data_IF_975049472388
#
_entry.id   IF_975049472388
#
_cell.length_a   1.000
_cell.length_b   1.000
_cell.length_c   1.000
_cell.angle_alpha   90.00
_cell.angle_beta   90.00
_cell.angle_gamma   90.00
#
_symmetry.space_group_name_H-M   'P 1'
#
loop_
_entity.id
_entity.type
_entity.pdbx_description
1 polymer ?
#
# COMPACT_ATOMS: atom_id res chain seq x y z
N UNK A 1 13.15 29.20 11.76
CA UNK A 1 12.26 28.39 12.38
C UNK A 1 12.21 27.42 11.44
N UNK A 2 11.81 25.53 11.86
CA UNK A 2 11.51 24.59 11.09
C UNK A 2 9.98 24.61 11.54
N UNK A 3 8.76 24.17 10.31
CA UNK A 3 7.70 24.13 10.71
C UNK A 3 7.54 22.87 11.45
N UNK A 4 6.53 22.84 12.00
CA UNK A 4 6.00 21.88 12.71
C UNK A 4 4.99 20.89 11.81
N UNK A 5 4.99 19.75 11.65
CA UNK A 5 3.97 18.72 10.98
C UNK A 5 3.34 17.10 12.15
N UNK A 6 2.36 17.46 12.39
CA UNK A 6 1.86 16.17 13.42
C UNK A 6 0.91 15.13 12.05
N UNK A 7 1.52 14.08 12.26
CA UNK A 7 0.72 13.13 11.48
C UNK A 7 0.18 12.03 11.97
N UNK A 8 -0.78 11.42 11.71
CA UNK A 8 -1.90 10.61 12.39
C UNK A 8 -2.13 9.24 11.60
N UNK A 9 -1.79 7.92 12.11
CA UNK A 9 -2.21 6.71 11.94
C UNK A 9 -2.41 5.65 12.88
N UNK A 10 -3.46 4.60 12.50
CA UNK A 10 -3.85 3.39 13.20
C UNK A 10 -2.70 2.77 13.78
N UNK A 11 -2.26 2.31 13.09
CA UNK A 11 -1.07 1.25 13.13
C UNK A 11 -0.57 1.19 11.61
N UNK A 12 0.82 0.21 11.44
CA UNK A 12 1.73 0.16 10.45
C UNK A 12 1.88 -0.99 10.31
N UNK A 13 0.79 -1.68 10.25
CA UNK A 13 1.04 -2.91 9.65
C UNK A 13 0.99 -3.32 7.94
N UNK A 14 1.57 -4.37 7.88
CA UNK A 14 1.66 -4.54 6.18
C UNK A 14 0.34 -3.72 4.78
N UNK A 15 0.33 -3.24 4.71
CA UNK A 15 -0.29 -2.18 3.81
C UNK A 15 -0.24 -1.57 2.75
N UNK A 16 -1.19 -1.01 2.02
CA UNK A 16 -0.54 0.28 1.13
C UNK A 16 -0.78 0.98 1.47
N UNK A 17 -1.33 2.29 2.54
CA UNK A 17 -1.53 3.34 3.10
C UNK A 17 0.05 3.17 4.14
N UNK A 18 0.09 2.06 5.15
CA UNK A 18 1.21 2.06 5.57
C UNK A 18 2.75 2.32 5.02
N UNK A 19 3.11 1.38 3.33
CA UNK A 19 3.82 1.71 3.02
C UNK A 19 3.83 3.17 2.29
N UNK A 20 2.78 3.83 2.02
CA UNK A 20 2.94 5.42 1.50
C UNK A 20 3.52 6.04 2.27
N UNK A 21 3.04 6.25 3.77
CA UNK A 21 3.34 6.77 4.91
C UNK A 21 5.04 6.79 5.04
N UNK A 22 5.54 5.76 5.51
CA UNK A 22 7.17 5.33 5.25
C UNK A 22 7.11 5.98 4.08
N UNK A 23 6.95 5.85 2.89
CA UNK A 23 7.26 6.47 1.71
C UNK A 23 7.70 8.23 2.29
N UNK A 24 6.69 8.44 2.01
CA UNK A 24 6.20 9.96 2.65
C UNK A 24 7.38 10.22 3.32
N UNK A 25 7.03 9.83 5.16
CA UNK A 25 8.00 10.02 6.03
C UNK A 25 9.83 10.02 5.47
N UNK A 26 10.01 9.16 4.84
CA UNK A 26 11.53 9.04 3.73
C UNK A 26 11.64 10.02 3.20
N UNK A 27 10.69 10.72 2.48
CA UNK A 27 11.04 11.66 1.60
C UNK A 27 11.06 13.54 1.73
N UNK A 28 10.90 13.74 3.03
CA UNK A 28 10.45 14.61 3.85
C UNK A 28 11.55 15.11 3.52
N UNK A 29 11.61 16.53 3.96
CA UNK A 29 13.31 17.31 4.02
C UNK A 29 13.09 17.77 5.54
N UNK A 30 13.47 16.82 6.56
CA UNK A 30 14.13 17.62 8.14
C UNK A 30 15.20 18.76 8.09
N UNK A 31 15.49 19.35 7.36
CA UNK A 31 16.22 20.30 7.35
C UNK A 31 14.89 21.89 7.55
N UNK A 32 13.52 21.66 6.79
CA UNK A 32 12.60 22.37 6.64
C UNK A 32 11.50 22.24 7.83
N UNK A 33 11.43 20.80 8.15
CA UNK A 33 10.50 20.14 9.29
C UNK A 33 10.85 18.98 10.24
N UNK A 34 10.01 19.33 11.73
CA UNK A 34 10.03 18.76 12.45
C UNK A 34 8.73 18.24 12.03
N UNK A 35 8.69 16.72 12.86
CA UNK A 35 7.53 15.72 12.27
C UNK A 35 7.31 14.96 13.69
N UNK A 36 6.25 15.31 14.14
CA UNK A 36 5.57 14.03 15.52
C UNK A 36 4.30 13.20 14.08
N UNK A 37 4.63 11.73 15.19
CA UNK A 37 4.07 10.82 14.17
C UNK A 37 3.50 10.44 15.51
N UNK A 38 2.02 10.34 15.44
CA UNK A 38 1.29 9.38 16.54
C UNK A 38 0.35 8.10 15.83
N UNK A 39 0.82 7.12 16.48
CA UNK A 39 0.78 5.96 16.04
C UNK A 39 -0.27 5.28 17.16
N UNK A 40 -1.50 5.16 16.68
CA UNK A 40 -2.29 4.86 17.87
C UNK A 40 -2.29 3.67 18.33
N UNK A 41 -1.58 2.40 18.07
CA UNK A 41 -1.36 1.28 18.58
C UNK A 41 -0.41 0.91 18.02
N UNK A 42 1.15 1.18 18.70
CA UNK A 42 2.31 0.66 18.27
C UNK A 42 2.54 -0.96 17.80
N UNK A 43 2.44 -0.83 16.87
CA UNK A 43 1.72 -2.40 16.59
C UNK A 43 1.65 -2.16 15.00
N UNK A 44 2.47 -3.46 14.17
CA UNK A 44 3.03 -3.58 12.86
C UNK A 44 4.22 -3.81 12.58
N UNK A 45 4.74 -4.50 11.42
CA UNK A 45 5.58 -4.82 10.91
C UNK A 45 6.41 -3.63 10.04
N UNK A 46 5.63 -2.61 9.36
CA UNK A 46 6.30 -1.39 9.21
C UNK A 46 6.89 -0.59 10.67
N UNK A 47 6.52 -0.75 11.46
CA UNK A 47 7.36 0.74 12.84
C UNK A 47 8.75 0.39 12.98
N UNK A 48 8.97 -0.78 12.67
CA UNK A 48 11.15 -0.50 12.34
C UNK A 48 11.68 0.60 11.41
N UNK A 49 10.57 0.61 10.66
CA UNK A 49 11.05 1.58 9.26
C UNK A 49 10.80 3.40 9.48
N UNK A 50 10.10 3.20 10.70
CA UNK A 50 9.93 4.92 10.67
C UNK A 50 11.30 5.57 10.66
N UNK A 51 11.53 6.54 10.09
CA UNK A 51 12.78 7.42 9.76
C UNK A 51 13.54 7.77 11.19
N UNK A 52 14.45 7.77 11.30
CA UNK A 52 15.07 8.36 12.80
C UNK A 52 15.08 9.35 13.24
N UNK A 53 14.89 10.30 12.21
CA UNK A 53 14.59 12.00 12.47
C UNK A 53 13.13 12.07 12.63
N UNK A 54 11.98 11.36 12.67
CA UNK A 54 11.03 11.54 12.87
C UNK A 54 10.86 11.17 14.35
N UNK A 55 10.15 12.13 15.45
CA UNK A 55 9.89 12.17 16.73
C UNK A 55 8.28 10.95 16.90
N UNK A 56 8.81 9.72 17.01
CA UNK A 56 7.25 8.86 17.31
C UNK A 56 6.83 9.11 18.74
N UNK A 57 5.86 9.66 18.83
CA UNK A 57 5.01 10.28 19.94
C UNK A 57 4.60 8.38 20.98
N UNK A 58 4.45 8.62 21.92
CA UNK A 58 4.56 7.65 22.94
C UNK A 58 2.96 7.01 22.44
N UNK A 59 2.39 5.85 22.84
CA UNK A 59 1.19 5.03 22.60
C UNK A 59 0.77 5.47 23.92
N UNK A 60 -0.69 6.00 23.57
CA UNK A 60 -1.65 6.58 24.34
C UNK A 60 -2.82 5.47 24.37
N UNK A 61 -2.90 4.73 25.34
CA UNK A 61 -3.38 3.16 25.78
C UNK A 61 -4.78 3.22 25.56
N UNK A 62 -5.73 4.57 25.69
CA UNK A 62 -6.72 4.94 25.21
C UNK A 62 -7.27 4.82 23.96
N UNK A 63 -5.96 5.19 23.07
CA UNK A 63 -6.56 5.44 21.68
C UNK A 63 -6.38 3.92 20.70
N UNK A 64 -5.30 2.98 21.90
CA UNK A 64 -5.52 1.65 21.09
C UNK A 64 -6.83 0.87 21.62
N UNK A 65 -7.90 1.39 22.26
CA UNK A 65 -9.38 0.74 21.98
C UNK A 65 -10.24 1.09 21.16
N UNK A 66 -9.92 1.58 20.15
CA UNK A 66 -10.36 1.80 18.92
C UNK A 66 -10.55 1.12 17.74
N UNK A 67 -9.14 -0.47 17.73
CA UNK A 67 -9.54 -1.27 17.34
C UNK A 67 -8.97 -2.62 18.32
N UNK A 68 -9.32 -2.78 19.39
CA UNK A 68 -9.45 -3.72 20.25
C UNK A 68 -10.71 -4.38 20.90
N UNK A 69 -10.90 -5.28 20.84
CA UNK A 69 -12.44 -6.19 21.11
C UNK A 69 -13.02 -5.14 22.47
N UNK A 70 -14.38 -5.24 22.53
CA UNK A 70 -14.86 -4.37 23.81
C UNK A 70 -14.72 -5.01 24.57
N UNK A 71 -14.56 -6.26 24.95
CA UNK A 71 -14.90 -7.65 26.26
C UNK A 71 -13.10 -6.74 27.11
N UNK A 72 -12.17 -6.49 26.35
CA UNK A 72 -10.83 -5.76 26.64
C UNK A 72 -10.99 -4.85 27.36
N UNK A 73 -11.47 -3.62 26.73
CA UNK A 73 -11.69 -2.68 27.03
C UNK A 73 -12.36 -1.94 28.35
N UNK A 74 -13.68 -2.91 28.15
CA UNK A 74 -14.48 -2.70 29.74
C UNK A 74 -13.43 -3.29 30.62
N UNK A 75 -13.17 -4.38 30.68
CA UNK A 75 -12.00 -5.05 31.65
C UNK A 75 -10.76 -3.84 32.38
N UNK A 76 -10.62 -2.99 31.39
CA UNK A 76 -9.48 -1.66 31.58
C UNK A 76 -10.12 -0.53 32.27
N UNK A 77 -11.67 -0.52 32.22
CA UNK A 77 -12.00 0.49 32.52
C UNK A 77 -12.30 1.61 31.89
N UNK A 78 -12.70 1.10 30.11
CA UNK A 78 -12.64 2.28 29.74
C UNK A 78 -14.25 2.14 28.73
N UNK A 79 -15.22 2.40 30.27
CA UNK A 79 -16.21 2.22 29.76
C UNK A 79 -17.04 2.99 29.19
N UNK A 80 -16.54 4.46 29.13
CA UNK A 80 -16.91 5.55 28.53
C UNK A 80 -17.18 4.92 26.43
N UNK A 81 -15.73 4.38 26.34
CA UNK A 81 -15.12 4.03 25.14
C UNK A 81 -16.38 2.82 24.48
N UNK A 82 -16.16 2.09 25.53
CA UNK A 82 -17.23 0.54 25.46
C UNK A 82 -18.73 0.99 24.78
N UNK A 83 -19.23 1.83 26.11
CA UNK A 83 -20.91 2.15 25.53
C UNK A 83 -20.80 3.22 23.91
N UNK A 84 -19.83 3.96 23.73
CA UNK A 84 -19.74 4.13 22.30
C UNK A 84 -19.66 3.45 21.13
N UNK A 85 -18.69 2.75 21.33
CA UNK A 85 -18.76 1.54 20.47
C UNK A 85 -19.50 0.41 19.80
N UNK A 86 -20.17 0.38 21.55
CA UNK A 86 -21.65 -0.19 21.39
C UNK A 86 -22.76 0.36 20.64
N UNK A 87 -23.01 1.49 20.58
CA UNK A 87 -24.22 2.82 20.01
C UNK A 87 -23.03 2.62 18.38
N UNK A 88 -21.90 2.76 17.86
CA UNK A 88 -21.30 2.81 16.95
C UNK A 88 -21.72 1.09 15.87
N UNK A 89 -21.19 0.34 16.52
CA UNK A 89 -22.02 -0.92 15.90
C UNK A 89 -23.48 -0.77 15.79
N UNK A 90 -24.47 -1.13 16.49
CA UNK A 90 -25.62 -0.97 16.44
C UNK A 90 -26.25 0.09 15.65
N UNK A 91 -25.80 1.35 15.63
CA UNK A 91 -25.58 2.29 14.13
C UNK A 91 -25.03 1.98 12.83
N UNK A 92 -24.39 1.31 12.58
CA UNK A 92 -24.01 -0.03 11.71
C UNK A 92 -24.65 -0.65 10.92
N UNK A 93 -25.04 -1.30 12.14
CA UNK A 93 -26.57 -2.64 11.63
C UNK A 93 -27.71 -1.91 10.91
N UNK A 94 -27.72 -0.84 11.74
CA UNK A 94 -29.32 -0.16 10.98
C UNK A 94 -28.77 0.59 9.51
N UNK A 95 -27.31 0.96 9.63
CA UNK A 95 -27.35 1.25 8.42
C UNK A 95 -27.21 0.15 7.07
N UNK A 96 -26.39 -0.71 7.02
CA UNK A 96 -26.01 -1.69 6.75
C UNK A 96 -27.48 -3.02 6.25
N UNK A 97 -28.42 -2.51 7.07
CA UNK A 97 -29.51 -3.00 6.76
C UNK A 97 -30.91 -2.11 5.92
N UNK A 98 -30.55 -1.32 5.68
CA UNK A 98 -31.34 -0.29 5.00
C UNK A 98 -30.55 -0.03 3.79
N UNK A 99 -29.28 -0.09 3.66
CA UNK A 99 -28.47 0.48 2.61
C UNK A 99 -28.11 -1.33 1.56
N UNK A 100 -28.49 -2.37 2.27
CA UNK A 100 -27.81 -3.41 2.19
C UNK A 100 -26.18 -3.55 1.45
N UNK A 101 -25.36 -2.72 1.91
CA UNK A 101 -24.40 -2.11 1.57
C UNK A 101 -23.45 -3.85 2.31
N UNK A 102 -22.86 -4.31 1.32
CA UNK A 102 -22.33 -5.27 1.10
C UNK A 102 -20.63 -5.21 1.94
N UNK A 103 -20.06 -4.45 1.23
CA UNK A 103 -18.80 -3.91 2.36
C UNK A 103 -18.97 -2.20 2.80
N UNK A 104 -19.19 -2.22 4.20
CA UNK A 104 -19.14 -0.92 4.79
C UNK A 104 -18.27 -0.34 5.39
N UNK A 105 -17.65 0.44 5.30
CA UNK A 105 -16.36 0.91 6.36
C UNK A 105 -16.83 2.26 6.97
N UNK A 106 -18.73 2.34 7.06
CA UNK A 106 -19.30 3.44 8.08
C UNK A 106 -18.86 3.20 9.05
N UNK A 107 -18.50 2.06 9.83
CA UNK A 107 -18.26 1.37 11.04
C UNK A 107 -17.15 2.23 11.70
N UNK A 108 -16.57 2.24 10.75
CA UNK A 108 -14.93 3.35 11.60
C UNK A 108 -15.34 4.91 11.60
N UNK A 109 -16.43 5.57 11.02
CA UNK A 109 -16.62 6.98 11.20
C UNK A 109 -17.48 6.80 11.86
N UNK A 110 -18.05 6.15 12.55
CA UNK A 110 -19.49 5.55 13.85
C UNK A 110 -18.88 5.83 14.97
N UNK A 111 -17.60 4.66 15.24
CA UNK A 111 -16.67 4.49 15.90
C UNK A 111 -15.98 6.15 16.97
N UNK A 112 -15.23 6.52 15.72
CA UNK A 112 -15.07 7.81 15.79
C UNK A 112 -15.68 8.88 16.34
N UNK A 113 -16.91 8.58 16.00
CA UNK A 113 -17.77 10.03 16.32
C UNK A 113 -18.50 9.95 17.86
N UNK A 114 -18.27 8.62 18.06
CA UNK A 114 -19.42 8.08 19.62
C UNK A 114 -17.90 8.16 20.35
N UNK A 115 -16.37 8.09 20.17
CA UNK A 115 -15.22 7.85 21.08
C UNK A 115 -14.25 8.79 20.95
N UNK A 116 -14.31 9.91 20.21
CA UNK A 116 -13.69 10.73 20.17
C UNK A 116 -13.44 12.01 20.96
N UNK A 117 -14.55 11.97 21.39
CA UNK A 117 -15.07 13.21 22.63
C UNK A 117 -14.39 12.90 23.67
N UNK A 118 -14.14 11.65 23.86
CA UNK A 118 -13.43 10.99 25.37
C UNK A 118 -11.49 10.89 25.32
N UNK A 119 -11.78 11.32 23.97
CA UNK A 119 -10.21 10.82 23.49
C UNK A 119 -9.04 12.08 24.07
N UNK A 120 -8.02 11.74 25.05
CA UNK A 120 -7.14 12.59 25.07
C UNK A 120 -6.50 13.73 24.32
N UNK A 121 -6.65 14.93 24.54
CA UNK A 121 -6.31 15.83 22.94
C UNK A 121 -4.38 15.97 23.08
N UNK A 122 -3.73 16.62 22.16
CA UNK A 122 -2.50 16.87 22.13
C UNK A 122 -1.81 18.44 21.90
N UNK A 123 -3.32 19.40 22.77
CA UNK A 123 -3.06 20.64 22.52
C UNK A 123 -2.02 20.97 23.50
N UNK A 124 -1.39 20.30 24.52
CA UNK A 124 -0.45 20.74 25.21
C UNK A 124 1.12 20.62 25.05
N UNK A 125 1.05 20.34 23.25
CA UNK A 125 2.09 20.45 22.30
C UNK A 125 2.46 21.44 21.72
N UNK A 126 1.29 22.71 21.62
CA UNK A 126 1.36 23.66 21.31
C UNK A 126 0.81 23.29 19.64
N UNK A 127 0.60 24.31 19.14
CA UNK A 127 0.33 24.67 17.34
C UNK A 127 1.18 24.15 16.46
N UNK A 128 0.65 23.15 15.45
CA UNK A 128 1.23 22.32 14.77
C UNK A 128 1.21 23.48 13.42
N UNK A 129 1.73 23.71 12.50
CA UNK A 129 2.25 24.24 11.15
C UNK A 129 0.61 23.32 10.24
N UNK A 130 1.00 22.13 10.46
CA UNK A 130 0.06 21.12 9.53
C UNK A 130 -0.23 19.94 10.20
N UNK A 131 -1.69 19.51 10.25
CA UNK A 131 -1.74 18.18 10.82
C UNK A 131 -2.39 17.20 9.92
N UNK A 132 -2.06 16.02 9.69
CA UNK A 132 -2.35 14.98 8.99
C UNK A 132 -2.97 14.06 9.27
N UNK A 133 -4.12 13.56 8.55
CA UNK A 133 -4.90 12.54 9.40
C UNK A 133 -4.54 11.50 7.81
N UNK A 134 -3.68 10.19 8.32
CA UNK A 134 -3.37 9.52 7.11
C UNK A 134 -4.28 8.85 6.79
N UNK A 135 -5.29 8.26 7.43
CA UNK A 135 -6.06 7.26 7.48
C UNK A 135 -7.07 7.27 8.26
N UNK A 136 -8.43 6.62 7.88
CA UNK A 136 -9.56 6.72 8.52
C UNK A 136 -9.72 6.35 9.89
N UNK A 137 -9.86 6.93 11.21
CA UNK A 137 -11.13 8.31 10.94
C UNK A 137 -10.17 8.94 11.41
N UNK A 138 -10.74 10.26 10.63
CA UNK A 138 -10.38 11.65 10.74
C UNK A 138 -10.46 12.76 11.61
N UNK A 139 -11.46 12.31 12.06
CA UNK A 139 -12.25 13.26 13.55
C UNK A 139 -10.93 13.13 14.52
N UNK A 140 -10.41 12.21 14.89
CA UNK A 140 -9.21 12.68 16.23
C UNK A 140 -7.99 13.58 15.40
N UNK A 141 -7.63 14.21 14.41
CA UNK A 141 -6.64 15.34 14.06
C UNK A 141 -7.24 16.20 14.14
N UNK A 142 -8.36 16.06 13.65
CA UNK A 142 -9.64 17.25 13.33
C UNK A 142 -9.66 17.65 15.09
N UNK A 143 -10.51 17.07 15.93
CA UNK A 143 -10.79 17.48 17.37
C UNK A 143 -9.88 17.50 18.23
N UNK A 144 -8.52 16.72 18.18
CA UNK A 144 -7.72 16.38 19.49
C UNK A 144 -5.92 17.32 18.97
N UNK A 145 -5.78 17.80 17.78
CA UNK A 145 -4.80 18.60 17.75
C UNK A 145 -5.30 20.13 17.16
N UNK A 146 -4.14 21.12 17.66
CA UNK A 146 -4.37 22.33 17.39
C UNK A 146 -3.44 22.64 16.01
N UNK A 147 -3.85 22.65 15.05
CA UNK A 147 -3.09 23.39 13.88
C UNK A 147 -3.30 24.36 13.29
N UNK A 148 -2.63 24.92 12.20
CA UNK A 148 -3.12 26.03 11.01
C UNK A 148 -3.49 25.45 10.03
N UNK A 149 -3.25 24.22 9.52
CA UNK A 149 -3.71 23.68 8.49
C UNK A 149 -4.03 22.08 8.66
N UNK A 150 -5.15 21.77 8.28
CA UNK A 150 -5.56 20.35 8.43
C UNK A 150 -5.59 19.57 7.06
N UNK A 151 -4.84 18.17 6.41
CA UNK A 151 -5.36 17.81 5.62
C UNK A 151 -5.42 16.37 6.25
N UNK A 152 -5.72 16.00 5.35
CA UNK A 152 -6.61 14.74 5.01
C UNK A 152 -5.98 13.49 3.76
N UNK A 153 -5.79 12.07 4.34
CA UNK A 153 -5.44 11.56 2.96
C UNK A 153 -6.64 10.46 2.73
N UNK A 154 -6.95 10.34 1.71
CA UNK A 154 -7.89 8.87 1.07
C UNK A 154 -7.14 8.19 0.67
N UNK A 155 -6.73 6.69 0.98
CA UNK A 155 -6.21 5.62 0.53
C UNK A 155 -7.28 4.53 0.01
N UNK A 156 -8.85 4.68 -0.15
CA UNK A 156 -9.68 3.72 -0.10
C UNK A 156 -10.56 4.11 -1.64
N UNK A 157 -10.61 3.18 -2.57
CA UNK A 157 -11.70 3.58 -3.41
C UNK A 157 -13.42 3.76 -3.31
N UNK A 158 -14.37 5.14 -2.64
CA UNK A 158 -15.14 5.20 -2.47
C UNK A 158 -16.24 4.93 -3.50
N UNK A 159 -16.04 4.24 -4.59
CA UNK A 159 -16.21 3.78 -5.77
C UNK A 159 -17.28 2.12 -5.25
N UNK A 160 -15.99 1.41 -4.87
CA UNK A 160 -16.33 -0.05 -4.00
C UNK A 160 -17.45 -0.70 -2.89
N UNK A 161 -17.07 0.57 -2.01
CA UNK A 161 -17.47 0.48 -0.20
C UNK A 161 -18.76 1.36 -0.26
N UNK A 162 -19.07 1.15 0.97
CA UNK A 162 -20.20 1.59 1.66
C UNK A 162 -20.09 2.38 2.47
N UNK A 163 -20.65 3.54 2.56
CA UNK A 163 -20.46 4.93 3.06
C UNK A 163 -21.70 5.61 3.93
N UNK A 164 -21.89 5.71 4.81
CA UNK A 164 -22.86 7.07 5.00
C UNK A 164 -22.38 8.29 4.76
N UNK A 165 -22.61 9.05 3.55
CA UNK A 165 -22.33 10.44 2.78
C UNK A 165 -22.54 11.40 3.69
N UNK A 166 -23.77 11.58 4.54
CA UNK A 166 -24.51 12.10 5.32
C UNK A 166 -23.77 12.60 6.69
N UNK A 167 -23.41 11.34 6.91
CA UNK A 167 -22.67 11.36 8.25
C UNK A 167 -20.99 11.52 8.34
N UNK A 168 -20.48 11.09 6.94
CA UNK A 168 -19.14 12.03 6.73
C UNK A 168 -18.64 12.82 6.33
N UNK A 169 -19.25 13.60 5.08
CA UNK A 169 -19.21 14.95 4.72
C UNK A 169 -19.02 15.80 5.75
N UNK A 170 -19.99 16.53 6.98
CA UNK A 170 -19.14 17.20 8.00
C UNK A 170 -17.70 16.76 8.00
N UNK A 171 -17.44 15.65 8.61
CA UNK A 171 -16.27 15.27 8.63
C UNK A 171 -14.72 15.35 7.42
N UNK A 172 -15.26 14.99 6.17
CA UNK A 172 -14.51 15.81 5.35
C UNK A 172 -14.40 18.02 4.97
N UNK A 173 -15.53 17.95 4.78
CA UNK A 173 -15.67 19.29 4.85
C UNK A 173 -14.60 19.95 5.74
N UNK A 174 -14.61 19.47 7.30
CA UNK A 174 -14.10 20.04 8.37
C UNK A 174 -12.15 20.69 7.74
N UNK A 175 -11.73 19.34 7.03
CA UNK A 175 -10.45 19.65 6.24
C UNK A 175 -10.36 20.87 5.12
N UNK A 176 -8.85 21.20 5.33
CA UNK A 176 -8.82 22.38 4.52
C UNK A 176 -8.15 21.74 2.83
N UNK A 177 -7.28 20.64 3.01
CA UNK A 177 -7.16 20.14 1.83
C UNK A 177 -7.66 18.08 2.17
N UNK A 178 -7.80 17.79 1.19
CA UNK A 178 -8.13 16.42 0.65
C UNK A 178 -7.42 16.03 -0.17
N UNK A 179 -6.09 14.95 0.48
CA UNK A 179 -5.11 14.27 -0.55
C UNK A 179 -5.86 13.21 -1.13
N UNK A 180 -5.73 13.13 -2.52
CA UNK A 180 -5.78 11.94 -3.24
C UNK A 180 -4.51 11.25 -3.67
N UNK A 181 -4.74 9.99 -4.04
CA UNK A 181 -3.67 9.04 -4.71
C UNK A 181 -3.62 9.02 -5.69
N UNK A 182 -4.31 9.03 -6.34
CA UNK A 182 -5.05 8.75 -7.94
C UNK A 182 -6.31 9.41 -8.17
N UNK A 183 -6.07 9.58 -9.87
CA UNK A 183 -7.51 10.06 -10.23
C UNK A 183 -8.55 9.13 -10.29
N UNK A 184 -8.20 8.24 -10.42
CA UNK A 184 -9.31 7.07 -9.84
C UNK A 184 -9.65 7.32 -8.62
N UNK A 185 -9.32 7.27 -7.67
CA UNK A 185 -9.47 7.32 -6.45
C UNK A 185 -10.13 8.93 -6.18
N UNK A 186 -9.41 9.62 -6.80
CA UNK A 186 -10.39 11.25 -7.18
C UNK A 186 -11.68 11.21 -7.30
N UNK A 187 -11.86 10.46 -8.53
CA UNK A 187 -13.46 10.00 -9.33
C UNK A 187 -14.38 8.93 -7.95
N UNK A 188 -13.86 8.11 -7.26
CA UNK A 188 -14.51 7.72 -6.68
C UNK A 188 -15.14 8.33 -5.30
N UNK A 189 -14.10 9.23 -5.07
CA UNK A 189 -14.43 9.99 -4.20
C UNK A 189 -15.58 11.15 -4.30
N UNK A 190 -15.22 11.78 -5.41
CA UNK A 190 -16.55 12.50 -5.80
C UNK A 190 -17.47 12.87 -6.26
N UNK A 191 -17.35 10.99 -7.02
CA UNK A 191 -18.52 10.67 -6.89
C UNK A 191 -19.67 10.65 -5.76
N UNK A 192 -19.00 10.74 -4.50
CA UNK A 192 -19.93 10.48 -3.44
C UNK A 192 -19.83 12.05 -3.09
N UNK A 193 -19.29 13.04 -2.94
CA UNK A 193 -18.73 13.83 -2.06
C UNK A 193 -18.41 15.59 -3.42
N UNK A 194 -19.16 15.47 -4.52
CA UNK A 194 -19.03 16.43 -5.70
C UNK A 194 -18.94 17.20 -5.33
N UNK A 195 -19.12 18.37 -4.30
CA UNK A 195 -19.35 19.36 -3.16
C UNK A 195 -17.45 19.68 -2.81
N UNK A 196 -17.15 18.26 -2.48
CA UNK A 196 -15.23 19.02 -2.03
C UNK A 196 -13.98 19.13 -3.21
N UNK A 197 -14.61 18.89 -4.36
CA UNK A 197 -13.99 19.60 -5.52
C UNK A 197 -12.72 19.95 -5.32
N UNK A 198 -13.02 21.18 -4.72
CA UNK A 198 -12.09 22.41 -4.27
C UNK A 198 -10.94 22.06 -3.48
N UNK A 199 -11.40 21.52 -2.74
CA UNK A 199 -10.40 20.64 -1.41
C UNK A 199 -9.53 19.60 -1.98
N UNK A 200 -9.62 19.16 -3.40
CA UNK A 200 -8.81 17.66 -4.07
C UNK A 200 -7.22 18.06 -4.13
N UNK A 201 -6.97 17.31 -3.82
CA UNK A 201 -5.28 18.15 -4.21
C UNK A 201 -4.71 16.21 -4.16
N UNK A 202 -4.30 15.99 -5.67
CA UNK A 202 -3.48 14.94 -5.68
C UNK A 202 -2.34 14.74 -5.81
N UNK A 203 -1.91 13.63 -4.78
CA UNK A 203 -0.35 13.39 -4.29
C UNK A 203 -0.17 11.81 -4.40
N UNK A 204 1.03 11.32 -4.93
CA UNK A 204 0.42 10.04 -5.50
C UNK A 204 1.56 9.42 -4.07
N UNK A 205 0.83 7.85 -3.94
CA UNK A 205 1.99 7.53 -3.20
C UNK A 205 3.01 7.54 -3.38
N UNK A 206 4.45 7.60 -2.27
CA UNK A 206 5.88 8.02 -2.57
C UNK A 206 6.00 6.68 -2.59
N UNK A 207 7.15 5.98 -3.46
CA UNK A 207 7.23 5.26 -3.32
C UNK A 207 9.88 6.15 -3.28
N UNK A 208 9.96 5.58 -1.95
CA UNK A 208 11.49 6.37 -2.20
C UNK A 208 12.55 4.76 -2.82
N UNK A 209 13.20 5.73 -3.53
CA UNK A 209 14.20 4.56 -4.32
C UNK A 209 15.23 4.32 -3.62
N UNK A 210 15.74 5.11 -2.52
CA UNK A 210 16.79 4.92 -1.36
C UNK A 210 16.06 3.99 -0.34
N UNK A 211 14.64 4.02 0.24
CA UNK A 211 14.10 3.06 0.89
C UNK A 211 14.13 1.93 0.41
N UNK A 212 14.06 1.35 -0.88
CA UNK A 212 13.61 0.75 -1.62
C UNK A 212 15.25 -0.62 -1.53
N UNK A 213 16.01 0.22 -1.89
CA UNK A 213 17.51 -0.22 -2.03
C UNK A 213 18.46 -0.24 -0.48
N UNK A 214 17.86 0.73 0.36
CA UNK A 214 18.39 0.06 1.97
C UNK A 214 18.01 -1.29 2.46
N UNK A 215 16.67 -1.12 1.90
CA UNK A 215 15.62 -2.30 2.37
C UNK A 215 15.95 -4.00 1.70
N UNK A 216 16.80 -3.73 0.33
CA UNK A 216 17.17 -4.82 0.01
C UNK A 216 18.30 -5.45 0.20
N UNK A 217 19.50 -4.84 1.34
CA UNK A 217 20.50 -5.05 1.83
C UNK A 217 20.29 -5.87 2.94
N UNK A 218 19.08 -5.83 3.54
CA UNK A 218 18.14 -7.10 4.75
C UNK A 218 19.15 -8.05 4.13
N UNK A 219 19.57 -9.05 5.36
CA UNK A 219 20.14 -10.90 5.51
C UNK A 219 19.05 -10.77 5.65
N UNK A 220 18.63 -12.11 4.64
CA UNK A 220 17.41 -13.32 4.81
C UNK A 220 17.86 -14.46 4.10
N UNK A 221 17.01 -15.57 4.61
CA UNK A 221 16.75 -17.09 4.35
C UNK A 221 16.70 -17.05 2.87
N UNK A 222 17.81 -17.36 2.30
CA UNK A 222 17.38 -17.39 0.88
C UNK A 222 17.88 -19.13 0.40
N UNK A 223 17.96 -19.65 1.23
CA UNK A 223 18.85 -21.49 1.35
C UNK A 223 17.55 -21.93 0.49
N UNK A 224 16.45 -21.82 0.06
CA UNK A 224 15.43 -22.81 -0.91
C UNK A 224 16.07 -22.12 -2.31
N UNK A 225 16.51 -21.14 -2.78
CA UNK A 225 16.93 -20.69 -3.89
C UNK A 225 17.74 -21.53 -4.69
N UNK A 226 17.38 -22.27 -5.60
CA UNK A 226 18.73 -23.27 -6.76
C UNK A 226 19.58 -22.46 -7.17
N UNK A 227 21.01 -23.03 -7.36
CA UNK A 227 21.90 -22.22 -7.52
C UNK A 227 21.84 -22.03 -9.34
N UNK A 228 21.74 -23.41 -9.96
CA UNK A 228 21.51 -23.52 -11.08
C UNK A 228 20.06 -23.53 -12.12
N UNK A 229 19.32 -22.75 -11.85
CA UNK A 229 18.07 -21.71 -12.85
C UNK A 229 18.28 -20.69 -12.67
N UNK A 230 17.37 -20.89 -13.83
CA UNK A 230 16.73 -19.08 -14.23
C UNK A 230 15.65 -18.54 -13.17
N UNK A 231 15.82 -17.61 -12.43
CA UNK A 231 14.94 -16.97 -10.53
C UNK A 231 13.73 -16.48 -11.41
N UNK A 232 12.92 -16.16 -11.57
CA UNK A 232 11.20 -15.53 -11.65
C UNK A 232 10.61 -15.35 -9.95
N UNK A 233 10.58 -13.98 -10.11
CA UNK A 233 10.01 -13.47 -8.71
C UNK A 233 9.01 -12.88 -8.88
N UNK A 234 7.89 -13.22 -8.47
CA UNK A 234 6.40 -12.22 -8.25
C UNK A 234 5.84 -11.95 -6.51
N UNK A 235 5.93 -10.47 -6.23
CA UNK A 235 5.51 -9.95 -5.51
C UNK A 235 3.60 -9.80 -5.41
N UNK A 236 2.46 -10.46 -5.06
CA UNK A 236 1.32 -9.71 -5.23
C UNK A 236 0.33 -10.33 -4.12
N UNK A 237 -0.46 -10.02 -4.37
CA UNK A 237 -1.97 -10.75 -3.14
C UNK A 237 -2.31 -11.92 -4.23
N UNK A 238 -2.64 -12.89 -3.38
CA UNK A 238 -3.69 -14.22 -3.70
C UNK A 238 -4.66 -13.34 -4.38
N UNK A 239 -5.15 -13.24 -5.27
CA UNK A 239 -6.60 -13.22 -5.70
C UNK A 239 -6.58 -13.09 -7.33
N UNK A 240 -7.92 -13.09 -7.77
CA UNK A 240 -7.84 -13.03 -9.38
C UNK A 240 -7.28 -11.97 -9.93
N UNK A 241 -7.61 -10.38 -9.63
CA UNK A 241 -6.86 -9.77 -10.94
C UNK A 241 -5.12 -9.98 -10.86
N UNK A 242 -4.37 -10.51 -9.72
CA UNK A 242 -3.06 -10.94 -9.59
C UNK A 242 -2.73 -12.37 -11.08
N UNK A 243 -3.70 -12.80 -11.17
CA UNK A 243 -3.41 -14.61 -11.81
C UNK A 243 -2.55 -14.99 -11.50
N UNK A 244 -2.09 -15.38 -10.23
CA UNK A 244 -1.28 -16.42 -9.82
C UNK A 244 -1.35 -17.86 -10.13
N UNK A 245 -2.75 -18.14 -10.55
CA UNK A 245 -3.54 -19.36 -10.50
C UNK A 245 -3.02 -19.81 -12.22
N UNK A 246 -2.88 -18.36 -13.02
CA UNK A 246 -2.56 -18.74 -14.52
C UNK A 246 -0.94 -18.51 -14.82
N UNK A 247 -0.25 -17.94 -13.80
CA UNK A 247 1.33 -17.68 -13.49
C UNK A 247 1.68 -19.30 -13.71
N UNK A 248 1.07 -20.21 -12.86
CA UNK A 248 1.34 -21.65 -12.90
C UNK A 248 1.47 -22.41 -14.44
N UNK A 249 0.50 -22.17 -14.73
CA UNK A 249 0.50 -22.96 -16.31
C UNK A 249 1.41 -22.01 -16.96
N UNK A 250 1.75 -20.95 -16.86
CA UNK A 250 2.93 -20.50 -17.88
C UNK A 250 4.40 -20.75 -17.40
N UNK A 251 4.12 -21.08 -16.38
CA UNK A 251 5.78 -21.75 -15.25
C UNK A 251 5.89 -23.09 -16.37
N UNK A 252 4.90 -23.90 -16.22
CA UNK A 252 4.63 -25.46 -16.82
C UNK A 252 4.93 -25.43 -18.62
N UNK A 253 4.76 -24.35 -19.11
CA UNK A 253 4.82 -24.24 -20.86
C UNK A 253 6.33 -23.77 -21.01
N UNK A 254 7.06 -23.14 -19.95
CA UNK A 254 8.19 -22.51 -20.05
C UNK A 254 9.21 -23.86 -19.60
N UNK A 255 8.46 -24.59 -18.50
CA UNK A 255 9.32 -26.34 -18.52
C UNK A 255 9.14 -26.85 -19.31
N UNK A 256 7.99 -27.39 -20.30
CA UNK A 256 7.82 -28.13 -21.46
C UNK A 256 8.24 -27.66 -22.52
N UNK A 257 8.99 -26.00 -22.63
CA UNK A 257 10.11 -25.78 -23.41
C UNK A 257 11.41 -25.99 -23.53
N UNK A 258 11.61 -27.10 -21.87
CA UNK A 258 12.86 -27.57 -21.58
C UNK A 258 13.88 -26.02 -21.16
N UNK A 259 12.92 -25.33 -20.51
CA UNK A 259 13.79 -23.94 -19.80
C UNK A 259 14.11 -24.47 -18.20
N UNK A 260 14.65 -24.60 -17.85
CA UNK A 260 15.38 -24.47 -16.24
C UNK A 260 15.38 -23.26 -15.52
N UNK A 261 13.77 -23.22 -15.20
CA UNK A 261 13.24 -22.17 -14.69
C UNK A 261 12.89 -21.87 -13.28
N UNK A 262 12.96 -21.12 -12.11
CA UNK A 262 12.27 -21.74 -10.43
C UNK A 262 11.56 -20.34 -10.46
N UNK A 263 10.11 -20.25 -10.31
CA UNK A 263 9.41 -19.24 -9.70
C UNK A 263 9.15 -19.02 -8.47
N UNK A 264 9.31 -18.45 -7.90
CA UNK A 264 8.48 -17.91 -6.42
C UNK A 264 8.07 -16.63 -6.26
N UNK A 265 6.95 -16.78 -5.68
CA UNK A 265 5.96 -16.12 -5.36
C UNK A 265 5.63 -16.07 -3.76
N UNK A 266 5.70 -14.20 -3.35
CA UNK A 266 5.88 -13.58 -2.30
C UNK A 266 4.62 -12.82 -2.64
N UNK A 267 3.53 -13.15 -1.19
CA UNK A 267 2.19 -12.88 -0.79
C UNK A 267 1.32 -13.94 0.11
N UNK A 268 0.28 -13.81 -0.26
CA UNK A 268 -0.75 -14.20 0.72
C UNK A 268 -2.33 -13.82 0.23
N UNK A 269 -3.21 -14.51 0.37
CA UNK A 269 -4.67 -14.20 -0.18
C UNK A 269 -5.85 -15.07 -0.33
N UNK A 270 -6.88 -14.51 -0.31
CA UNK A 270 -8.06 -16.05 -0.09
C UNK A 270 -8.08 -16.85 -1.30
N UNK A 271 -7.25 -16.70 -2.51
CA UNK A 271 -7.39 -17.86 -3.32
C UNK A 271 -5.88 -18.80 -3.24
N UNK A 272 -5.30 -18.26 -2.00
CA UNK A 272 -3.80 -19.53 -1.68
C UNK A 272 -4.30 -20.79 -2.19
N UNK A 273 -5.77 -21.35 -1.38
CA UNK A 273 -5.85 -22.50 -1.71
C UNK A 273 -6.03 -23.33 -3.01
N UNK A 274 -7.05 -22.70 -3.73
CA UNK A 274 -6.97 -22.71 -5.11
C UNK A 274 -5.81 -22.62 -6.04
N UNK A 275 -5.19 -22.27 -5.70
CA UNK A 275 -3.71 -22.00 -6.42
C UNK A 275 -2.50 -22.71 -5.93
N UNK A 276 -2.61 -23.29 -4.43
CA UNK A 276 -1.95 -24.71 -4.69
C UNK A 276 -2.58 -26.28 -4.98
N UNK A 277 -3.87 -26.11 -5.21
CA UNK A 277 -5.11 -26.73 -5.89
C UNK A 277 -3.72 -27.08 -7.15
N UNK A 278 -3.98 -25.83 -7.84
CA UNK A 278 -3.41 -25.94 -9.26
C UNK A 278 -2.05 -26.26 -9.47
N UNK A 279 -1.10 -25.73 -8.28
CA UNK A 279 0.25 -26.50 -8.83
C UNK A 279 0.06 -27.86 -8.21
N UNK A 280 -0.31 -28.54 -7.28
CA UNK A 280 -0.45 -30.01 -7.56
C UNK A 280 -0.95 -30.50 -8.59
N UNK A 281 -2.22 -29.99 -9.62
CA UNK A 281 -2.70 -30.63 -10.11
C UNK A 281 -1.94 -30.05 -11.54
N UNK A 282 -0.81 -29.34 -11.79
CA UNK A 282 -0.07 -29.34 -12.58
C UNK A 282 0.85 -30.02 -12.54
N UNK A 283 1.12 -30.51 -11.53
CA UNK A 283 2.90 -30.96 -10.82
C UNK A 283 3.93 -30.52 -10.98
N UNK A 284 3.53 -29.15 -10.80
CA UNK A 284 4.77 -27.88 -10.77
C UNK A 284 5.28 -27.87 -9.26
N UNK A 285 5.34 -28.27 -7.94
CA UNK A 285 5.79 -28.03 -6.81
C UNK A 285 7.23 -27.88 -6.69
N UNK A 286 8.13 -28.54 -7.61
CA UNK A 286 9.78 -28.26 -7.40
C UNK A 286 9.79 -26.50 -7.96
N UNK A 287 9.06 -26.75 -9.31
CA UNK A 287 9.32 -25.00 -9.84
C UNK A 287 8.36 -23.53 -9.55
N UNK A 288 7.71 -24.17 -9.24
CA UNK A 288 6.62 -22.87 -8.77
C UNK A 288 6.01 -22.99 -7.43
N UNK A 289 6.88 -21.94 -6.40
CA UNK A 289 6.65 -22.17 -5.09
C UNK A 289 6.79 -20.67 -4.35
N UNK A 290 5.16 -20.55 -3.58
CA UNK A 290 4.71 -20.00 -2.81
C UNK A 290 5.42 -20.09 -1.55
N UNK A 291 6.35 -18.93 -1.11
CA UNK A 291 7.01 -18.75 -0.31
C UNK A 291 6.47 -18.08 1.15
N UNK A 292 5.05 -17.44 0.59
CA UNK A 292 4.11 -17.05 1.95
C UNK A 292 4.43 -14.83 2.08
N UNK A 293 3.68 -15.02 2.99
CA UNK A 293 3.70 -13.54 3.63
C UNK A 293 5.22 -13.31 3.83
N UNK A 294 5.55 -12.16 2.73
CA UNK A 294 7.38 -11.21 3.58
C UNK A 294 7.28 -10.30 4.13
N UNK A 295 7.09 -9.61 5.21
CA UNK A 295 7.47 -7.80 5.68
C UNK A 295 8.46 -7.15 5.12
N UNK A 296 9.96 -7.68 4.36
CA UNK A 296 10.47 -7.22 3.27
C UNK A 296 10.43 -8.08 2.21
N UNK A 297 9.77 -7.88 1.30
CA UNK A 297 10.06 -8.44 -0.25
C UNK A 297 11.70 -8.27 -1.06
N UNK A 298 12.22 -7.04 -0.38
CA UNK A 298 13.01 -6.64 -1.51
C UNK A 298 14.27 -7.02 -1.77
N UNK A 299 14.70 -7.76 -0.55
CA UNK A 299 15.77 -8.88 -0.97
C UNK A 299 16.09 -10.19 -1.53
N UNK A 300 14.09 -10.71 -1.48
CA UNK A 300 14.24 -11.58 -2.19
C UNK A 300 13.84 -11.25 -3.94
N UNK A 301 13.60 -9.68 -4.41
CA UNK A 301 13.51 -9.39 -5.43
C UNK A 301 14.50 -9.03 -5.92
N UNK A 302 15.39 -8.50 -5.18
CA UNK A 302 16.87 -8.42 -5.45
C UNK A 302 18.00 -9.55 -6.12
N UNK A 303 17.68 -11.11 -5.48
CA UNK A 303 18.02 -12.19 -6.20
C UNK A 303 17.45 -12.63 -7.32
N UNK A 304 16.04 -11.80 -7.60
CA UNK A 304 15.51 -13.13 -9.04
C UNK A 304 16.40 -12.42 -10.47
N UNK A 305 16.49 -12.96 -11.52
CA UNK A 305 17.17 -12.53 -12.39
C UNK A 305 16.00 -11.97 -13.24
N UNK A 306 14.88 -12.15 -12.86
CA UNK A 306 13.45 -11.69 -13.82
C UNK A 306 12.43 -11.34 -12.77
N UNK A 307 11.81 -9.87 -12.78
CA UNK A 307 10.58 -9.68 -11.49
C UNK A 307 9.32 -9.97 -12.71
N UNK A 308 8.53 -10.79 -12.57
CA UNK A 308 7.12 -11.45 -13.25
C UNK A 308 5.81 -10.37 -12.92
N UNK A 309 5.37 -9.87 -13.30
CA UNK A 309 3.62 -9.31 -12.98
C UNK A 309 2.80 -10.14 -14.35
N UNK A 310 2.23 -11.36 -13.53
CA UNK A 310 1.32 -11.92 -14.64
C UNK A 310 -0.02 -11.81 -14.35
N UNK A 311 -0.54 -10.26 -14.04
CA UNK A 311 -1.98 -9.94 -13.91
C UNK A 311 -2.81 -10.06 -14.92
N UNK A 312 -4.06 -10.30 -14.45
CA UNK A 312 -5.05 -9.89 -15.80
C UNK A 312 -5.50 -8.38 -15.74
N UNK A 313 -5.25 -7.43 -14.40
CA UNK A 313 -5.82 -6.16 -14.86
C UNK A 313 -5.03 -5.41 -13.18
N UNK A 314 -4.52 -4.49 -13.77
CA UNK A 314 -3.69 -3.75 -12.72
C UNK A 314 -4.76 -2.10 -13.03
N UNK A 315 -4.36 -1.26 -12.06
CA UNK A 315 -4.34 -0.25 -12.01
C UNK A 315 -3.09 0.31 -12.18
N UNK A 316 -2.06 0.48 -10.87
CA UNK A 316 -0.70 1.02 -11.40
C UNK A 316 0.04 0.11 -10.28
N UNK A 317 1.12 -1.31 -10.49
CA UNK A 317 1.53 -2.18 -9.83
C UNK A 317 3.22 -1.15 -9.00
N UNK A 318 2.63 -1.08 -8.32
CA UNK A 318 3.74 -0.25 -7.45
C UNK A 318 4.87 -1.31 -7.47
N UNK A 319 4.82 -2.67 -7.19
CA UNK A 319 5.64 -3.83 -7.07
C UNK A 319 6.85 -3.87 -8.29
N UNK A 320 5.97 -3.74 -9.64
CA UNK A 320 7.12 -3.45 -10.98
C UNK A 320 8.01 -2.15 -10.78
N UNK A 321 7.28 -0.92 -10.22
CA UNK A 321 8.25 0.00 -10.29
C UNK A 321 9.31 -0.23 -9.07
N UNK A 322 9.24 -1.30 -7.66
CA UNK A 322 10.26 -1.88 -6.64
C UNK A 322 11.11 -2.55 -7.17
N UNK A 323 10.41 -3.44 -8.66
CA UNK A 323 11.79 -4.43 -9.01
C UNK A 323 12.31 -3.11 -10.73
N UNK A 324 12.13 -1.97 -10.44
CA UNK A 324 12.63 -1.66 -11.59
C UNK A 324 13.71 -0.99 -11.07
N UNK A 325 13.65 -0.61 -9.75
CA UNK A 325 14.27 0.36 -8.62
C UNK A 325 15.75 -0.39 -8.36
N UNK A 326 15.42 -1.81 -8.49
CA UNK A 326 15.95 -2.66 -8.06
C UNK A 326 17.16 -3.41 -9.35
N UNK A 327 16.43 -2.95 -10.22
CA UNK A 327 17.38 -2.66 -12.03
C UNK A 327 17.12 -4.26 -12.22
N UNK A 328 15.97 -4.95 -11.75
CA UNK A 328 15.81 -6.16 -12.02
C UNK A 328 14.92 -5.83 -13.61
N UNK A 329 15.30 -6.81 -14.64
CA UNK A 329 14.27 -6.94 -15.92
C UNK A 329 13.13 -7.38 -15.46
N UNK A 330 11.93 -6.55 -15.82
CA UNK A 330 10.45 -6.61 -15.74
C UNK A 330 9.82 -7.44 -16.84
N UNK A 331 9.02 -8.06 -16.47
CA UNK A 331 8.32 -9.07 -17.85
C UNK A 331 6.59 -8.75 -16.79
N UNK A 332 6.02 -7.98 -17.97
CA UNK A 332 4.50 -7.72 -17.39
C UNK A 332 3.26 -8.34 -18.61
N UNK A 333 2.63 -9.06 -18.37
CA UNK A 333 1.27 -9.61 -19.53
C UNK A 333 0.67 -8.19 -20.04
N UNK A 334 0.22 -7.82 -21.00
CA UNK A 334 -0.47 -6.76 -21.52
C UNK A 334 -2.19 -6.96 -21.40
N UNK A 335 -2.13 -6.32 -19.41
CA UNK A 335 -3.32 -5.99 -18.98
C UNK A 335 -3.74 -4.43 -19.59
N UNK A 336 -4.90 -4.07 -19.38
CA UNK A 336 -5.50 -2.68 -19.89
C UNK A 336 -4.27 -1.49 -20.01
N UNK A 337 -3.88 -1.59 -18.34
CA UNK A 337 -3.25 -0.45 -18.30
C UNK A 337 -1.03 -0.28 -18.13
N UNK A 338 -1.35 -1.59 -19.09
CA UNK A 338 0.29 -2.47 -19.03
C UNK A 338 1.38 -0.97 -19.71
N UNK A 339 0.84 -0.29 -21.00
CA UNK A 339 1.63 0.61 -21.89
C UNK A 339 1.50 1.74 -20.58
N UNK A 340 0.84 2.17 -20.02
CA UNK A 340 1.01 3.41 -18.97
C UNK A 340 2.04 3.11 -17.63
N UNK A 341 2.72 1.19 -17.28
CA UNK A 341 2.96 0.56 -16.39
C UNK A 341 4.70 0.47 -16.78
N UNK A 342 5.43 0.40 -18.10
CA UNK A 342 6.19 0.65 -18.51
C UNK A 342 6.51 0.69 -20.04
N UNK A 343 7.86 1.21 -20.37
CA UNK A 343 7.74 1.53 -21.96
C UNK A 343 8.35 -0.15 -22.32
N UNK A 344 7.81 -0.75 -22.85
CA UNK A 344 7.80 -2.23 -23.78
C UNK A 344 9.31 -2.33 -24.57
N UNK A 345 10.32 -2.86 -24.02
CA UNK A 345 11.36 -3.17 -24.55
C UNK A 345 12.77 -1.94 -23.93
N UNK A 346 12.28 -0.90 -23.43
CA UNK A 346 13.31 0.17 -22.55
C UNK A 346 13.19 -0.61 -21.39
N UNK A 347 12.56 -0.37 -20.32
CA UNK A 347 12.08 -0.39 -19.41
C UNK A 347 11.66 -1.52 -18.79
N UNK A 348 11.55 -3.00 -19.59
CA UNK A 348 10.93 -4.00 -19.74
C UNK A 348 10.69 -4.54 -20.35
N UNK A 349 9.45 -5.22 -20.22
CA UNK A 349 9.13 -6.15 -21.30
C UNK A 349 7.43 -6.59 -21.26
N UNK A 350 6.01 -6.19 -22.07
CA UNK A 350 5.24 -6.64 -22.40
C UNK A 350 4.86 -8.03 -23.27
N UNK A 351 4.16 -8.71 -22.57
CA UNK A 351 4.43 -9.89 -23.41
C UNK A 351 2.34 -10.38 -23.19
N UNK A 352 1.84 -10.62 -24.23
CA UNK A 352 0.64 -11.23 -24.46
C UNK A 352 0.03 -11.52 -23.41
N UNK A 353 -1.49 -11.43 -23.05
CA UNK A 353 -1.92 -11.97 -21.83
C UNK A 353 -2.76 -13.02 -22.02
N UNK A 354 -2.09 -13.85 -22.83
CA UNK A 354 -2.79 -15.55 -22.31
C UNK A 354 -1.78 -16.22 -21.78
N UNK A 355 -1.98 -17.87 -21.73
CA UNK A 355 -0.58 -18.75 -20.81
C UNK A 355 -0.19 -19.08 -22.33
N UNK A 356 -0.26 -19.30 -23.51
CA UNK A 356 1.22 -19.58 -24.33
C UNK A 356 1.70 -18.22 -25.03
N UNK A 357 0.90 -17.47 -25.07
CA UNK A 357 1.32 -15.92 -25.87
C UNK A 357 2.62 -15.05 -24.63
N UNK A 358 2.08 -15.96 -23.25
CA UNK A 358 3.26 -14.86 -22.03
C UNK A 358 4.34 -15.99 -21.63
N UNK A 359 4.04 -17.21 -22.31
CA UNK A 359 5.46 -18.12 -22.21
C UNK A 359 6.33 -18.14 -23.48
N UNK A 360 5.56 -17.95 -24.60
CA UNK A 360 6.26 -17.76 -25.76
C UNK A 360 7.35 -15.89 -25.75
N UNK A 361 6.18 -15.39 -25.00
CA UNK A 361 7.22 -14.05 -25.11
C UNK A 361 8.16 -13.58 -23.95
N UNK A 362 8.03 -14.96 -23.12
CA UNK A 362 8.99 -14.95 -22.35
C UNK A 362 10.05 -15.74 -22.51
N UNK A 363 10.22 -16.60 -23.33
CA UNK A 363 10.95 -17.52 -24.08
C UNK A 363 12.29 -16.85 -24.57
N UNK A 364 11.53 -15.80 -25.64
CA UNK A 364 11.51 -14.70 -26.29
C UNK A 364 12.70 -13.97 -25.94
N UNK A 365 12.22 -13.47 -24.87
CA UNK A 365 13.48 -12.30 -23.56
C UNK A 365 14.30 -13.23 -23.53
N UNK A 366 14.05 -14.84 -22.75
CA UNK A 366 14.95 -15.34 -22.01
C UNK A 366 16.23 -15.37 -22.73
N UNK A 367 16.23 -15.50 -24.43
CA UNK A 367 17.08 -15.55 -25.44
C UNK A 367 17.80 -14.29 -26.13
N UNK A 368 16.96 -13.07 -25.78
CA UNK A 368 17.88 -12.02 -25.89
C UNK A 368 18.45 -11.59 -24.92
N UNK A 369 19.57 -12.08 -24.69
CA UNK A 369 21.13 -11.56 -23.73
C UNK A 369 21.04 -10.09 -24.13
N UNK A 370 20.84 -8.99 -25.68
CA UNK A 370 21.45 -7.93 -25.46
C UNK A 370 20.24 -7.00 -24.67
N UNK A 371 19.33 -7.50 -25.66
CA UNK A 371 17.75 -7.00 -24.91
C UNK A 371 17.99 -6.81 -23.55
N UNK A 372 18.10 -7.88 -22.90
CA UNK A 372 18.57 -7.90 -21.40
C UNK A 372 19.58 -6.41 -20.73
N UNK A 373 20.79 -6.69 -21.31
CA UNK A 373 21.75 -5.88 -20.81
C UNK A 373 21.47 -4.92 -20.84
N UNK A 374 20.52 -4.33 -22.38
CA UNK A 374 20.28 -2.68 -22.63
C UNK A 374 19.16 -2.43 -21.60
N UNK A 375 18.39 -3.15 -21.05
CA UNK A 375 16.69 -2.96 -20.04
C UNK A 375 17.56 -2.66 -18.72
N UNK A 376 18.51 -3.19 -18.15
CA UNK A 376 19.38 -3.56 -17.16
C UNK A 376 20.04 -2.01 -17.14
N UNK A 377 21.31 -1.68 -17.93
CA UNK A 377 21.62 -0.58 -18.22
C UNK A 377 20.54 0.72 -18.00
N UNK A 378 19.41 0.58 -18.76
CA UNK A 378 18.80 2.03 -18.89
C UNK A 378 18.06 1.83 -16.98
N UNK A 379 17.88 0.74 -16.40
CA UNK A 379 16.73 0.48 -15.18
C UNK A 379 18.10 1.32 -14.34
N UNK A 380 19.94 0.92 -14.18
CA UNK A 380 20.46 1.36 -13.62
C UNK A 380 20.73 3.02 -14.06
N UNK A 381 20.60 3.50 -15.02
CA UNK A 381 20.70 4.91 -14.98
C UNK A 381 19.78 5.71 -15.10
N UNK A 382 18.19 5.31 -14.71
CA UNK A 382 17.42 5.95 -14.39
C UNK A 382 16.96 5.73 -13.02
N UNK A 383 15.83 6.92 -12.48
CA UNK A 383 15.26 7.02 -11.60
C UNK A 383 13.88 6.43 -11.11
N UNK A 384 13.45 5.39 -10.88
CA UNK A 384 12.06 5.14 -10.53
C UNK A 384 11.47 5.59 -9.60
N UNK A 385 11.99 6.29 -8.37
CA UNK A 385 11.01 6.87 -7.23
C UNK A 385 10.59 7.84 -7.92
N UNK A 386 9.44 8.43 -6.73
CA UNK A 386 9.00 9.38 -6.92
C UNK A 386 9.16 10.26 -5.89
N UNK A 387 9.88 10.65 -5.21
CA UNK A 387 9.99 11.49 -3.82
C UNK A 387 9.83 13.26 -4.08
N UNK A 388 9.82 13.11 -5.44
CA UNK A 388 9.07 14.78 -5.92
C UNK A 388 7.84 14.75 -5.55
N UNK A 389 7.11 13.98 -5.41
CA UNK A 389 5.59 14.09 -4.40
C UNK A 389 5.53 14.72 -3.63
N UNK A 390 6.09 14.46 -2.86
CA UNK A 390 6.46 15.06 -1.23
C UNK A 390 6.97 16.82 -1.14
N UNK A 391 7.27 17.40 -2.51
CA UNK A 391 8.07 18.35 -2.26
C UNK A 391 6.26 19.03 -3.00
N UNK A 392 5.48 18.44 -3.00
CA UNK A 392 3.94 19.03 -3.30
C UNK A 392 3.57 19.72 -1.93
N UNK A 393 3.96 18.94 -0.68
CA UNK A 393 3.47 19.21 0.42
C UNK A 393 4.44 21.06 0.86
N UNK A 394 5.54 20.61 0.43
CA UNK A 394 6.26 21.95 0.51
C UNK A 394 5.82 23.51 -0.06
N UNK A 395 5.32 23.05 -1.48
CA UNK A 395 4.22 23.73 -2.08
C UNK A 395 3.30 24.41 -1.23
N UNK A 396 2.11 23.24 -1.18
CA UNK A 396 0.98 23.75 -0.85
C UNK A 396 0.99 24.07 0.82
N UNK A 397 1.93 23.88 1.54
CA UNK A 397 2.05 24.64 3.37
C UNK A 397 2.52 25.86 2.90
N UNK A 398 2.99 26.39 2.07
CA UNK A 398 4.09 27.97 1.52
C UNK A 398 3.54 28.85 0.89
N UNK A 399 2.62 28.28 0.26
CA UNK A 399 2.11 28.81 -1.03
C UNK A 399 0.01 29.35 -0.62
#
# INVERSE_FOLDING_TARGET
MKKRIFIAIQYLEIGGAERALIGLLSSLDYMKYEVDLFVYRHSGEFMKFIPKQVNLLPEIKKYTTLSRPVKEIVKEGYIDIAVGRVLAHLKNKIFNKRYQAKESIAIYQYIASYTTLFMPSFYKRGEYDLAISFLIPHNIVREKVLAKQYWAWIHTDYSYVGIDVDYEYPVWNAFDKIVSISEDVTKGFLSKFPTLASKITLIENILSENFVKEQAEEEVDLSFLPSDCIKFCTVARFSYPKAIDRAVYICKELINKGLNIYWYIIGYGGDEAMIRERIRGAQMEEWFVLIGKKENPYPYVKECDFYIQPSRYEGKAVTVREAQILAKPVIITNYPTAKSQLNDGVDGVIVPNSIEGAADGIEVFLKDKDKQNRIIAYLKAHHYGNEFEAKKIDKLLNG
#
